data_IF_186872811353
#
_entry.id   IF_186872811353
#
_cell.length_a   1.000
_cell.length_b   1.000
_cell.length_c   1.000
_cell.angle_alpha   90.00
_cell.angle_beta   90.00
_cell.angle_gamma   90.00
#
_symmetry.space_group_name_H-M   'P 1'
#
loop_
_entity.id
_entity.type
_entity.pdbx_description
1 polymer ?
#
# COMPACT_ATOMS: atom_id res chain seq x y z
N UNK A 1 11.73 4.18 -38.98
CA UNK A 1 11.51 2.74 -38.27
C UNK A 1 11.43 3.25 -37.03
N UNK A 2 10.10 3.63 -36.55
CA UNK A 2 10.18 4.16 -35.03
C UNK A 2 8.51 4.28 -34.47
N UNK A 3 7.25 4.66 -35.23
CA UNK A 3 6.16 4.67 -34.59
C UNK A 3 5.41 3.10 -33.97
N UNK A 4 5.89 1.77 -34.43
CA UNK A 4 5.61 0.91 -34.34
C UNK A 4 5.79 0.24 -32.61
N UNK A 5 7.03 0.83 -32.06
CA UNK A 5 7.19 1.18 -30.77
C UNK A 5 6.86 1.45 -29.52
N UNK A 6 6.93 3.14 -30.19
CA UNK A 6 5.95 4.09 -29.17
C UNK A 6 4.72 3.03 -28.75
N UNK A 7 3.74 2.74 -29.70
CA UNK A 7 2.34 2.66 -29.89
C UNK A 7 2.12 1.45 -28.99
N UNK A 8 3.42 0.13 -29.02
CA UNK A 8 3.44 -0.66 -28.37
C UNK A 8 3.53 -0.70 -26.67
N UNK A 9 4.58 0.08 -26.49
CA UNK A 9 4.97 0.80 -25.35
C UNK A 9 3.60 1.63 -24.39
N UNK A 10 3.20 2.38 -25.41
CA UNK A 10 1.65 3.02 -24.61
C UNK A 10 0.55 2.44 -24.69
N UNK A 11 0.29 1.16 -25.56
CA UNK A 11 -0.55 -0.24 -25.24
C UNK A 11 -0.56 -0.71 -24.15
N UNK A 12 0.67 -1.05 -23.34
CA UNK A 12 1.35 -1.61 -22.85
C UNK A 12 1.23 -0.80 -21.18
N UNK A 13 1.41 0.32 -21.29
CA UNK A 13 0.97 1.04 -20.30
C UNK A 13 -0.28 1.82 -20.08
N UNK A 14 -0.88 1.66 -20.83
CA UNK A 14 -2.61 1.63 -20.63
C UNK A 14 -3.10 0.28 -19.92
N UNK A 15 -2.66 -1.08 -20.22
CA UNK A 15 -2.73 -2.28 -19.79
C UNK A 15 -2.13 -2.62 -18.14
N UNK A 16 -1.54 -1.67 -18.40
CA UNK A 16 -0.85 -1.73 -16.34
C UNK A 16 -1.24 -1.01 -15.45
N UNK A 17 -1.35 0.53 -16.28
CA UNK A 17 -2.86 1.55 -15.61
C UNK A 17 -4.16 0.66 -14.65
N UNK A 18 -4.38 -0.31 -15.11
CA UNK A 18 -5.91 -1.08 -14.50
C UNK A 18 -4.86 -2.54 -13.53
N UNK A 19 -4.10 -2.75 -13.71
CA UNK A 19 -3.21 -4.52 -13.11
C UNK A 19 -2.74 -3.76 -11.88
N UNK A 20 -3.58 -4.28 -11.00
CA UNK A 20 -2.74 -4.52 -9.51
C UNK A 20 -1.81 -5.27 -9.45
N UNK A 21 -0.81 -4.80 -8.73
CA UNK A 21 0.81 -5.79 -8.89
C UNK A 21 0.47 -6.15 -7.07
N UNK A 22 1.06 -7.49 -7.59
CA UNK A 22 0.72 -8.15 -5.94
C UNK A 22 2.38 -8.32 -5.97
N UNK A 23 2.35 -8.14 -4.49
CA UNK A 23 3.84 -8.34 -3.79
C UNK A 23 3.77 -9.54 -2.50
N UNK A 24 4.93 -9.95 -2.76
CA UNK A 24 4.85 -11.09 -1.70
C UNK A 24 5.99 -10.58 -0.44
N UNK A 25 6.55 -9.61 -0.42
CA UNK A 25 7.47 -8.85 0.78
C UNK A 25 7.58 -7.69 0.41
N UNK A 26 7.69 -6.92 1.50
CA UNK A 26 7.93 -5.88 1.43
C UNK A 26 8.96 -5.00 0.91
N UNK A 27 10.09 -6.10 0.82
CA UNK A 27 11.56 -5.53 0.27
C UNK A 27 11.26 -5.16 -1.50
N UNK A 28 10.09 -6.11 -1.62
CA UNK A 28 10.10 -5.96 -3.49
C UNK A 28 9.16 -5.05 -3.93
N UNK A 29 7.90 -4.61 -2.73
CA UNK A 29 6.85 -3.51 -2.38
C UNK A 29 7.96 -2.20 -3.22
N UNK A 30 8.72 -2.19 -1.56
CA UNK A 30 9.71 -0.68 -1.73
C UNK A 30 10.23 -0.55 -3.07
N UNK A 31 11.00 -1.37 -3.21
CA UNK A 31 11.59 -1.43 -4.95
C UNK A 31 10.93 -1.04 -5.63
N UNK A 32 9.31 -1.81 -5.87
CA UNK A 32 8.42 -0.63 -6.69
C UNK A 32 8.46 0.35 -6.67
N UNK A 33 8.10 1.06 -5.11
CA UNK A 33 7.94 2.80 -5.00
C UNK A 33 9.30 3.00 -5.70
N UNK A 34 10.20 2.71 -5.59
CA UNK A 34 11.56 3.28 -5.60
C UNK A 34 11.35 3.52 -7.25
N UNK A 35 11.63 2.90 -7.94
CA UNK A 35 11.01 2.20 -9.40
C UNK A 35 10.53 3.52 -10.25
N UNK A 36 9.64 3.50 -9.39
CA UNK A 36 8.28 4.68 -10.05
C UNK A 36 8.51 6.03 -9.36
N UNK A 37 9.04 5.64 -8.81
CA UNK A 37 9.59 7.74 -8.50
C UNK A 37 10.70 7.76 -9.14
N UNK A 38 11.77 7.08 -9.27
CA UNK A 38 12.74 7.38 -10.63
C UNK A 38 12.05 7.37 -11.86
N UNK A 39 10.97 6.86 -12.04
CA UNK A 39 10.51 6.98 -13.49
C UNK A 39 9.34 8.49 -13.27
N UNK A 40 9.11 9.00 -12.37
CA UNK A 40 8.09 10.16 -12.02
C UNK A 40 6.47 10.08 -12.23
N UNK A 41 6.43 8.43 -12.18
CA UNK A 41 4.73 7.98 -12.21
C UNK A 41 4.14 7.55 -10.57
N UNK A 42 3.46 8.69 -10.22
CA UNK A 42 3.23 8.49 -9.06
C UNK A 42 1.53 8.29 -8.68
N UNK A 43 0.90 8.66 -10.08
CA UNK A 43 -0.46 9.14 -10.39
C UNK A 43 -1.38 8.03 -10.62
N UNK A 44 -0.82 6.39 -10.63
CA UNK A 44 -1.11 5.21 -11.71
C UNK A 44 -1.28 4.10 -10.61
N UNK A 45 -0.86 4.30 -9.48
CA UNK A 45 0.35 2.69 -8.64
C UNK A 45 -1.11 1.86 -8.08
N UNK A 46 -1.39 0.91 -8.32
CA UNK A 46 -2.16 -0.09 -7.66
C UNK A 46 -1.61 -1.31 -7.06
N UNK A 47 -0.76 -1.10 -6.05
CA UNK A 47 0.11 -2.19 -5.11
C UNK A 47 -0.83 -3.18 -4.45
N UNK A 48 -0.54 -4.21 -3.49
CA UNK A 48 -1.38 -5.13 -3.39
C UNK A 48 0.08 -6.01 -2.57
N UNK A 49 0.07 -6.29 -1.52
CA UNK A 49 0.96 -6.92 -0.52
C UNK A 49 0.38 -7.91 0.58
N UNK A 50 0.49 -8.94 0.26
CA UNK A 50 -0.14 -10.04 1.54
C UNK A 50 1.81 -10.35 2.04
N UNK A 51 1.56 -10.29 3.47
CA UNK A 51 2.98 -10.69 4.45
C UNK A 51 2.52 -11.14 5.57
N UNK A 52 3.51 -11.79 6.41
CA UNK A 52 2.97 -11.97 8.03
C UNK A 52 4.25 -10.88 8.60
N UNK A 53 3.72 -9.68 9.81
CA UNK A 53 4.04 -9.02 10.02
C UNK A 53 5.56 -9.28 10.55
N UNK A 54 6.57 -8.27 10.77
CA UNK A 54 7.76 -9.27 11.48
C UNK A 54 7.84 -9.10 13.11
N UNK A 55 7.26 -8.89 13.67
CA UNK A 55 6.90 -8.97 15.08
C UNK A 55 6.04 -10.38 15.31
N UNK A 56 5.10 -10.90 14.83
CA UNK A 56 4.63 -11.78 14.73
C UNK A 56 5.57 -13.48 14.40
N UNK A 57 6.35 -13.43 13.12
CA UNK A 57 7.26 -13.98 12.47
C UNK A 57 8.68 -14.57 14.10
N UNK A 58 9.34 -12.90 14.49
CA UNK A 58 9.86 -13.23 15.97
C UNK A 58 9.39 -14.23 16.83
N UNK A 59 7.67 -13.66 16.90
CA UNK A 59 7.54 -14.62 18.44
C UNK A 59 7.54 -15.92 17.81
N UNK A 60 7.46 -16.25 16.52
CA UNK A 60 7.39 -17.78 15.84
C UNK A 60 8.87 -18.37 15.40
N UNK A 61 9.80 -17.84 15.85
CA UNK A 61 10.99 -18.34 15.70
C UNK A 61 11.06 -18.61 14.23
N UNK A 62 10.96 -17.35 13.13
CA UNK A 62 10.85 -17.58 11.93
C UNK A 62 10.37 -18.58 11.05
N UNK A 63 9.12 -19.40 11.54
CA UNK A 63 8.86 -20.45 11.21
C UNK A 63 7.45 -20.15 11.09
N UNK A 64 6.86 -20.18 10.11
CA UNK A 64 5.37 -19.58 10.29
C UNK A 64 4.22 -21.07 10.43
N UNK A 65 4.68 -22.26 10.33
CA UNK A 65 3.74 -23.69 10.58
C UNK A 65 3.88 -23.07 12.74
N UNK A 66 4.84 -22.15 13.04
CA UNK A 66 4.94 -22.40 14.39
C UNK A 66 4.03 -21.34 15.12
N UNK A 67 3.01 -20.51 14.14
CA UNK A 67 2.47 -18.95 14.06
C UNK A 67 1.18 -19.97 14.91
N UNK A 68 0.89 -19.13 16.40
CA UNK A 68 -0.48 -19.35 17.39
C UNK A 68 -1.44 -18.86 16.20
N UNK A 69 -2.50 -19.72 16.22
CA UNK A 69 -3.60 -19.38 15.84
C UNK A 69 -4.34 -18.42 16.61
N UNK A 70 -3.81 -17.77 17.75
CA UNK A 70 -4.36 -16.40 18.26
C UNK A 70 -3.24 -15.04 17.82
N UNK A 71 -2.55 -15.59 17.04
CA UNK A 71 -2.13 -14.31 16.47
C UNK A 71 -2.90 -13.90 15.26
N UNK A 72 -3.81 -13.11 15.72
CA UNK A 72 -4.64 -12.55 14.54
C UNK A 72 -5.78 -11.36 15.14
N UNK A 73 -6.49 -10.93 14.25
CA UNK A 73 -7.31 -9.90 14.74
C UNK A 73 -8.24 -9.90 16.00
N UNK A 74 -8.93 -10.75 16.61
CA UNK A 74 -9.41 -11.33 18.13
C UNK A 74 -8.54 -11.15 18.64
N UNK A 75 -7.27 -11.02 18.74
CA UNK A 75 -6.14 -10.58 19.59
C UNK A 75 -5.98 -9.30 20.14
N UNK A 76 -5.99 -8.90 21.22
CA UNK A 76 -6.14 -7.27 21.09
C UNK A 76 -4.63 -6.87 21.21
N UNK A 77 -3.39 -8.17 21.87
CA UNK A 77 -1.57 -6.99 21.83
C UNK A 77 -1.68 -7.67 20.15
N UNK A 78 -1.76 -8.84 19.78
CA UNK A 78 -1.62 -8.53 18.32
C UNK A 78 -2.25 -7.45 17.36
N UNK A 79 -3.67 -6.67 17.41
CA UNK A 79 -3.57 -5.99 17.07
C UNK A 79 -3.44 -4.39 17.35
N UNK A 80 -3.01 -4.42 18.61
CA UNK A 80 -1.94 -2.96 18.95
C UNK A 80 -0.92 -3.02 18.56
N UNK A 81 0.15 -4.41 18.50
CA UNK A 81 1.30 -4.23 17.65
C UNK A 81 1.75 -4.48 16.30
N UNK A 82 0.34 -4.94 15.55
CA UNK A 82 0.53 -4.72 13.91
C UNK A 82 -0.19 -3.01 13.81
N UNK A 83 -0.72 -2.03 14.36
CA UNK A 83 -1.32 -1.19 14.67
C UNK A 83 0.24 -0.18 14.61
N UNK A 84 0.82 -0.96 15.46
CA UNK A 84 2.54 -0.09 15.73
C UNK A 84 3.46 -0.02 14.23
N UNK A 85 3.37 -1.13 14.11
CA UNK A 85 4.40 -1.63 13.02
C UNK A 85 3.62 -0.58 11.68
N UNK A 86 2.45 -0.88 11.45
CA UNK A 86 2.03 0.05 10.66
C UNK A 86 2.35 1.46 10.64
N UNK A 87 2.28 1.99 11.64
CA UNK A 87 2.15 3.38 11.98
C UNK A 87 3.61 3.82 11.93
N UNK A 88 4.80 2.95 12.39
CA UNK A 88 6.33 3.43 12.98
C UNK A 88 6.85 2.55 11.76
N UNK A 89 6.35 2.07 10.87
CA UNK A 89 7.36 1.27 9.50
C UNK A 89 6.70 1.35 8.16
N UNK A 90 5.60 0.45 8.09
CA UNK A 90 5.05 0.65 6.83
C UNK A 90 4.64 1.89 5.85
N UNK A 91 3.94 2.83 7.13
CA UNK A 91 3.69 4.50 6.37
C UNK A 91 5.19 4.65 6.23
N UNK A 92 6.25 4.89 7.06
CA UNK A 92 7.24 5.76 6.90
C UNK A 92 8.11 4.95 5.91
N UNK A 93 8.31 3.66 5.18
CA UNK A 93 9.01 3.05 4.42
C UNK A 93 8.08 3.42 3.00
N UNK A 94 6.61 3.64 3.10
CA UNK A 94 5.78 4.15 1.68
C UNK A 94 6.32 5.55 2.05
N UNK A 95 6.33 6.34 2.71
CA UNK A 95 6.90 7.53 2.13
C UNK A 95 8.47 8.07 1.56
N UNK A 96 9.31 7.50 2.56
CA UNK A 96 10.61 7.85 2.52
C UNK A 96 11.12 6.87 0.73
N UNK A 97 10.09 5.84 0.66
CA UNK A 97 10.89 5.05 -0.73
C UNK A 97 9.73 5.76 -2.01
N UNK A 98 8.97 6.35 -1.67
CA UNK A 98 7.75 6.99 -3.21
C UNK A 98 8.33 8.37 -3.10
N UNK A 99 9.25 8.58 -2.37
CA UNK A 99 9.59 10.28 -2.38
C UNK A 99 8.17 11.37 -2.21
N UNK A 100 7.06 10.99 -2.02
CA UNK A 100 5.78 12.08 -1.56
C UNK A 100 6.26 12.45 -0.58
N UNK A 101 5.98 13.49 -0.05
CA UNK A 101 5.43 14.12 1.35
C UNK A 101 4.56 14.02 2.13
N UNK A 102 4.01 12.39 2.05
CA UNK A 102 2.61 12.29 3.02
C UNK A 102 2.93 12.29 4.05
N UNK A 103 1.12 13.06 3.95
CA UNK A 103 0.97 13.49 5.73
C UNK A 103 -0.54 12.24 6.11
N UNK A 104 -0.21 11.05 6.60
CA UNK A 104 -1.51 10.60 6.82
C UNK A 104 -2.03 10.68 8.22
N UNK A 105 -3.35 11.19 7.60
CA UNK A 105 -4.27 12.08 9.20
C UNK A 105 -4.12 10.03 9.79
N UNK A 106 -5.16 10.68 11.26
CA UNK A 106 -6.07 9.23 11.77
C UNK A 106 -6.71 8.37 10.97
N UNK A 107 -6.73 7.35 10.51
CA UNK A 107 -6.64 6.00 9.95
C UNK A 107 -8.65 6.01 10.14
N UNK A 108 -9.29 5.89 9.12
CA UNK A 108 -10.58 5.31 9.42
C UNK A 108 -10.69 3.84 9.43
N UNK A 109 -11.24 3.68 10.29
CA UNK A 109 -11.18 2.20 10.97
C UNK A 109 -12.68 1.43 10.62
N UNK A 110 -12.62 0.55 9.98
CA UNK A 110 -13.45 -0.51 9.62
C UNK A 110 -13.40 -1.71 10.30
N UNK A 111 -14.06 -2.02 11.32
CA UNK A 111 -14.06 -3.37 11.88
C UNK A 111 -15.78 -4.12 11.47
N UNK A 112 -15.41 -5.48 11.36
CA UNK A 112 -16.64 -6.28 10.86
C UNK A 112 -16.31 -7.37 11.58
N UNK A 113 -17.07 -8.87 11.71
CA UNK A 113 -16.95 -9.91 12.68
C UNK A 113 -15.78 -10.64 12.81
N UNK A 114 -14.80 -11.04 11.29
CA UNK A 114 -13.81 -11.30 11.26
C UNK A 114 -12.63 -10.56 10.81
N UNK A 115 -12.97 -9.22 10.77
CA UNK A 115 -11.94 -8.67 9.43
C UNK A 115 -11.61 -6.93 10.14
N UNK A 116 -10.30 -6.42 10.24
CA UNK A 116 -10.00 -4.92 10.99
C UNK A 116 -9.47 -4.34 10.06
N UNK A 117 -10.06 -3.28 9.45
CA UNK A 117 -9.06 -2.93 8.18
C UNK A 117 -8.94 -1.19 8.69
N UNK A 118 -7.83 -1.02 8.39
CA UNK A 118 -7.49 0.63 8.75
C UNK A 118 -7.00 1.19 7.58
N UNK A 119 -8.08 2.19 7.09
CA UNK A 119 -7.81 3.36 5.73
C UNK A 119 -6.98 4.54 6.24
N UNK A 120 -5.90 4.76 5.79
CA UNK A 120 -4.89 5.77 5.59
C UNK A 120 -5.38 6.44 4.25
N UNK A 121 -5.13 7.81 4.35
CA UNK A 121 -6.01 8.74 3.27
C UNK A 121 -5.08 9.79 3.51
N UNK A 122 -4.53 10.49 2.21
CA UNK A 122 -3.72 11.42 1.98
C UNK A 122 -3.99 12.23 0.98
N UNK A 123 -5.09 13.22 1.00
CA UNK A 123 -5.35 14.44 0.05
C UNK A 123 -4.54 15.60 -0.51
N UNK A 124 -3.53 15.72 0.07
CA UNK A 124 -2.18 16.57 0.06
C UNK A 124 -1.37 16.94 -1.61
N UNK A 125 -1.08 17.74 -1.56
CA UNK A 125 -0.20 18.29 -2.59
C UNK A 125 0.93 17.35 -2.89
N UNK A 126 1.52 16.51 -1.61
CA UNK A 126 2.51 15.07 -1.69
C UNK A 126 3.93 15.89 -1.54
N UNK A 127 3.92 17.06 -1.65
CA UNK A 127 5.05 17.83 -1.92
C UNK A 127 5.91 17.94 -3.56
N UNK A 128 4.98 18.31 -4.80
CA UNK A 128 4.89 18.25 -5.77
C UNK A 128 4.55 19.65 -6.77
N UNK A 129 4.04 20.49 -5.75
CA UNK A 129 4.00 21.63 -5.97
C UNK A 129 2.32 21.53 -7.49
N UNK A 130 1.93 23.19 -7.38
CA UNK A 130 0.49 23.32 -8.36
C UNK A 130 1.35 22.74 -9.86
N UNK A 131 1.87 22.31 -10.19
CA UNK A 131 2.32 22.09 -11.68
C UNK A 131 2.21 20.39 -12.30
N UNK A 132 1.91 20.38 -10.72
CA UNK A 132 1.71 18.50 -10.59
C UNK A 132 -0.12 17.89 -10.55
N UNK A 133 -0.67 17.12 -11.30
CA UNK A 133 -1.78 16.62 -11.21
C UNK A 133 -2.09 16.26 -9.70
N UNK A 134 -3.03 16.57 -9.07
CA UNK A 134 -3.69 16.08 -7.95
C UNK A 134 -4.16 14.77 -7.44
N UNK A 135 -3.98 14.09 -6.65
CA UNK A 135 -4.01 12.66 -6.71
C UNK A 135 -4.58 12.44 -5.04
N UNK A 136 -5.14 11.47 -4.80
CA UNK A 136 -5.13 11.22 -3.57
C UNK A 136 -4.65 9.97 -3.45
N UNK A 137 -3.59 9.53 -2.33
CA UNK A 137 -3.09 8.49 -1.88
C UNK A 137 -4.13 7.78 -0.73
N UNK A 138 -4.40 6.29 -0.82
CA UNK A 138 -4.88 5.37 0.30
C UNK A 138 -3.94 4.50 0.59
N UNK A 139 -3.94 3.56 1.34
CA UNK A 139 -3.92 3.11 2.21
C UNK A 139 -4.45 1.82 2.97
N UNK A 140 -4.82 1.35 2.44
CA UNK A 140 -5.72 -0.02 3.44
C UNK A 140 -4.64 -1.05 3.93
N UNK A 141 -4.99 -1.37 5.37
CA UNK A 141 -4.18 -2.32 5.92
C UNK A 141 -5.18 -2.85 6.50
N UNK A 142 -5.04 -4.34 6.24
CA UNK A 142 -6.98 -5.54 6.79
C UNK A 142 -5.99 -6.86 7.19
N UNK A 143 -6.53 -6.80 8.43
CA UNK A 143 -6.14 -8.35 8.92
C UNK A 143 -7.54 -9.09 9.71
N UNK A 144 -7.26 -10.43 9.54
CA UNK A 144 -8.57 -11.61 9.57
C UNK A 144 -8.30 -11.89 10.93
N UNK A 145 -9.07 -13.02 11.17
CA UNK A 145 -9.44 -13.94 11.91
C UNK A 145 -8.74 -15.10 12.08
N UNK A 146 -8.36 -15.30 10.80
CA UNK A 146 -8.23 -16.91 10.61
C UNK A 146 -6.72 -16.58 10.13
N UNK A 147 -5.68 -15.88 10.80
CA UNK A 147 -4.46 -16.36 10.95
C UNK A 147 -3.54 -14.58 10.78
N UNK A 148 -2.20 -14.90 10.80
CA UNK A 148 -1.47 -13.45 11.32
C UNK A 148 -0.75 -12.37 10.29
N UNK A 149 -1.67 -13.31 8.76
CA UNK A 149 -1.27 -12.26 7.46
C UNK A 149 -1.91 -10.81 7.33
N UNK A 150 -1.54 -9.69 6.69
CA UNK A 150 -2.02 -9.38 6.64
C UNK A 150 -2.30 -8.38 5.31
N UNK A 151 -2.90 -7.98 4.56
CA UNK A 151 -2.98 -7.31 3.17
C UNK A 151 -3.43 -5.96 3.52
N UNK A 152 -2.16 -5.42 2.63
CA UNK A 152 -2.10 -3.99 2.23
C UNK A 152 -2.30 -3.78 1.10
N UNK A 153 -3.23 -3.11 0.59
CA UNK A 153 -3.57 -1.99 -0.59
C UNK A 153 -2.55 -0.76 -0.32
N UNK A 154 -2.10 -0.35 -1.18
CA UNK A 154 -1.40 0.61 -1.96
C UNK A 154 -2.18 1.21 -3.04
N UNK A 155 -2.87 2.48 -3.21
CA UNK A 155 -3.21 2.84 -4.28
C UNK A 155 -3.46 4.35 -4.40
N UNK A 156 -3.02 5.11 -5.75
CA UNK A 156 -3.02 6.66 -6.61
C UNK A 156 -4.53 7.16 -7.07
N UNK A 157 -5.24 7.59 -6.42
CA UNK A 157 -6.38 7.90 -7.24
C UNK A 157 -5.96 9.31 -7.95
N UNK A 158 -5.94 9.59 -9.46
CA UNK A 158 -6.16 10.80 -9.92
C UNK A 158 -7.97 11.38 -9.38
N UNK A 159 -7.49 12.32 -8.93
CA UNK A 159 -8.92 13.13 -8.88
C UNK A 159 -9.45 13.31 -10.15
N UNK A 160 -10.23 12.53 -11.12
CA UNK A 160 -10.85 12.96 -12.17
C UNK A 160 -11.46 14.32 -11.57
N UNK A 161 -11.56 15.45 -12.03
CA UNK A 161 -12.24 16.77 -12.33
C UNK A 161 -13.71 16.15 -12.77
N UNK A 162 -14.39 15.67 -12.20
CA UNK A 162 -15.66 15.60 -12.89
C UNK A 162 -15.88 16.99 -13.62
N UNK A 163 -16.30 16.68 -14.75
CA UNK A 163 -15.99 17.82 -15.97
C UNK A 163 -17.68 18.20 -15.37
N UNK A 164 -17.42 19.41 -14.85
CA UNK A 164 -19.04 20.60 -14.65
C UNK A 164 -19.70 20.59 -16.38
N UNK A 165 -21.00 19.67 -16.67
CA UNK A 165 -21.64 19.90 -17.51
C UNK A 165 -22.80 20.85 -17.20
#
# INVERSE_FOLDING_TARGET
>A
MTKKQDKKQQQKRIANLAKQQEFEDLETFEKFLRDEKEDNEFNHCHAHINYIPPFVMHESHNDPEKIKDSQNRKNKKFVRHLHQHVEKHLLKEIVENSGLQLKFGKPQIMEDFDTLQWKYVDDGDHGLGEEFEHFTVEVDVKCNSNGAAIDVNYNTNVKEMESAV
#
